data_IF_372080276148
#
_entry.id   IF_372080276148
#
_cell.length_a   1.000
_cell.length_b   1.000
_cell.length_c   1.000
_cell.angle_alpha   90.00
_cell.angle_beta   90.00
_cell.angle_gamma   90.00
#
_symmetry.space_group_name_H-M   'P 1'
#
loop_
_entity.id
_entity.type
_entity.pdbx_description
1 polymer ?
#
# COMPACT_ATOMS: atom_id res chain seq x y z
N UNK A 1 21.28 33.54 10.47
CA UNK A 1 20.42 31.97 10.31
C UNK A 1 20.78 31.11 11.06
N UNK A 2 19.80 30.72 12.08
CA UNK A 2 19.58 29.64 13.48
C UNK A 2 19.19 28.46 12.39
N UNK A 3 19.86 27.50 13.01
CA UNK A 3 18.88 26.14 12.13
C UNK A 3 18.72 25.19 13.52
N UNK A 4 17.50 24.80 13.84
CA UNK A 4 16.78 24.06 14.33
C UNK A 4 16.60 22.35 14.39
N UNK A 5 16.97 21.97 14.58
CA UNK A 5 16.66 20.41 14.11
C UNK A 5 14.95 20.31 14.64
N UNK A 6 14.59 19.27 13.98
CA UNK A 6 13.14 18.63 14.10
C UNK A 6 13.39 17.41 14.56
N UNK A 7 13.23 16.97 15.71
CA UNK A 7 12.96 15.40 15.71
C UNK A 7 11.60 15.01 15.28
N UNK A 8 11.33 14.12 14.76
CA UNK A 8 10.01 13.50 13.99
C UNK A 8 9.38 12.79 15.28
N UNK A 9 8.02 12.70 14.98
CA UNK A 9 7.33 11.86 16.37
C UNK A 9 7.13 10.52 15.84
N UNK A 10 7.83 10.16 14.79
CA UNK A 10 7.69 8.69 14.04
C UNK A 10 8.81 8.50 13.12
N UNK A 11 9.01 7.48 13.11
CA UNK A 11 9.99 7.26 12.11
C UNK A 11 9.74 6.18 11.10
N UNK A 12 10.25 6.41 10.41
CA UNK A 12 10.38 5.56 8.58
C UNK A 12 10.98 4.15 9.08
N UNK A 13 10.24 3.41 8.99
CA UNK A 13 11.13 2.15 8.63
C UNK A 13 10.87 0.92 8.14
N UNK A 14 11.67 -0.18 7.37
CA UNK A 14 10.93 -1.25 6.55
C UNK A 14 11.30 -2.53 7.23
N UNK A 15 10.42 -3.31 7.40
CA UNK A 15 10.41 -4.44 8.19
C UNK A 15 10.42 -5.64 7.59
N UNK A 16 10.94 -6.67 7.37
CA UNK A 16 10.71 -7.87 7.07
C UNK A 16 10.42 -8.80 7.54
N UNK A 17 9.60 -10.15 7.18
CA UNK A 17 9.63 -11.77 7.87
C UNK A 17 8.44 -12.04 7.38
N UNK A 18 8.07 -13.32 7.88
CA UNK A 18 7.44 -14.23 7.73
C UNK A 18 5.95 -13.85 8.48
N UNK A 19 4.45 -13.82 8.24
CA UNK A 19 3.42 -13.38 8.83
C UNK A 19 3.65 -13.47 10.07
N UNK A 20 3.67 -14.99 10.61
CA UNK A 20 3.68 -15.74 11.47
C UNK A 20 4.97 -14.78 12.80
N UNK A 21 6.26 -14.52 12.18
CA UNK A 21 7.05 -14.13 13.05
C UNK A 21 6.40 -12.49 12.99
N UNK A 22 6.18 -11.63 12.59
CA UNK A 22 5.94 -10.70 12.64
C UNK A 22 4.53 -10.37 13.62
N UNK A 23 4.00 -11.44 13.37
CA UNK A 23 2.63 -11.27 14.66
C UNK A 23 2.95 -12.09 15.77
N UNK A 24 4.31 -12.86 16.36
CA UNK A 24 4.61 -13.31 17.53
C UNK A 24 5.06 -11.76 18.61
N UNK A 25 4.24 -11.90 19.53
CA UNK A 25 4.11 -11.00 20.75
C UNK A 25 5.74 -10.57 21.30
N UNK A 26 6.50 -11.60 20.92
CA UNK A 26 7.87 -11.52 21.42
C UNK A 26 8.80 -10.46 20.42
N UNK A 27 8.33 -10.84 19.13
CA UNK A 27 9.04 -9.86 18.10
C UNK A 27 8.70 -8.63 18.54
N UNK A 28 7.48 -8.62 18.12
CA UNK A 28 7.00 -6.78 17.85
C UNK A 28 6.69 -6.28 19.28
N UNK A 29 6.71 -6.81 20.60
CA UNK A 29 6.83 -5.63 21.35
C UNK A 29 8.68 -5.40 22.18
N UNK A 30 9.57 -5.86 21.09
CA UNK A 30 10.65 -4.80 21.60
C UNK A 30 11.26 -3.94 20.03
N UNK A 31 9.87 -3.80 19.32
CA UNK A 31 9.52 -2.62 18.48
C UNK A 31 9.20 -1.78 18.76
N UNK A 32 8.91 -0.21 18.40
CA UNK A 32 7.72 0.37 18.28
C UNK A 32 7.05 0.70 17.14
N UNK A 33 5.72 0.07 17.71
CA UNK A 33 4.84 -0.39 16.61
C UNK A 33 4.08 0.96 15.88
N UNK A 34 4.06 2.02 16.05
CA UNK A 34 3.46 3.11 16.27
C UNK A 34 4.14 4.10 14.93
N UNK A 35 5.55 3.23 14.38
CA UNK A 35 6.25 4.01 13.24
C UNK A 35 5.74 3.70 11.98
N UNK A 36 5.84 4.65 11.15
CA UNK A 36 5.47 4.35 9.44
C UNK A 36 6.30 2.96 8.97
N UNK A 37 5.82 2.37 8.81
CA UNK A 37 6.23 0.95 8.45
C UNK A 37 5.83 0.58 6.47
N UNK A 38 6.90 0.06 5.99
CA UNK A 38 6.98 -0.68 5.11
C UNK A 38 7.16 -2.20 5.23
N UNK A 39 6.35 -3.10 5.20
CA UNK A 39 6.53 -4.62 5.31
C UNK A 39 6.36 -5.28 3.89
N UNK A 40 7.61 -6.34 3.85
CA UNK A 40 8.00 -7.77 2.84
C UNK A 40 7.89 -8.75 3.87
N UNK A 41 6.97 -9.42 3.31
CA UNK A 41 6.16 -10.47 3.96
C UNK A 41 7.10 -11.76 2.70
N UNK A 42 7.53 -12.67 3.41
CA UNK A 42 8.41 -13.64 2.92
C UNK A 42 7.38 -14.90 3.06
N UNK A 43 6.59 -14.82 3.21
CA UNK A 43 5.27 -15.80 3.21
C UNK A 43 4.88 -16.24 1.38
N UNK A 44 5.31 -17.31 1.11
CA UNK A 44 4.87 -18.10 0.16
C UNK A 44 3.24 -18.39 -0.08
N UNK A 45 2.79 -18.72 -0.55
CA UNK A 45 1.22 -19.20 -1.08
C UNK A 45 0.19 -17.81 -0.88
N UNK A 46 -0.97 -18.42 -0.87
CA UNK A 46 -2.15 -17.64 0.15
C UNK A 46 -1.92 -17.54 1.30
N UNK A 47 -2.30 -15.64 1.41
CA UNK A 47 -2.44 -15.18 3.05
C UNK A 47 -3.95 -14.65 2.86
N UNK A 48 -4.69 -14.98 4.07
CA UNK A 48 -5.75 -14.32 3.76
C UNK A 48 -5.67 -12.84 4.93
N UNK A 49 -5.86 -12.05 4.13
CA UNK A 49 -6.54 -10.73 4.20
C UNK A 49 -4.71 -10.46 5.51
N UNK A 50 -3.53 -10.00 5.08
CA UNK A 50 -2.30 -9.96 5.79
C UNK A 50 -2.49 -8.23 6.44
N UNK A 51 -2.85 -7.40 5.85
CA UNK A 51 -3.06 -6.48 5.76
C UNK A 51 -3.59 -5.62 7.21
N UNK A 52 -4.92 -6.33 7.06
CA UNK A 52 -6.13 -6.06 8.89
C UNK A 52 -5.27 -7.35 9.60
N UNK A 53 -5.08 -8.39 9.48
CA UNK A 53 -4.04 -8.47 10.79
C UNK A 53 -2.91 -7.90 10.98
N UNK A 54 -1.73 -7.54 10.15
CA UNK A 54 -0.92 -6.55 10.48
C UNK A 54 -1.36 -5.41 11.30
N UNK A 55 -2.37 -4.64 10.51
CA UNK A 55 -2.67 -3.78 11.28
C UNK A 55 -3.34 -3.78 12.79
N UNK A 56 -3.20 -4.68 13.00
CA UNK A 56 -3.97 -4.69 14.96
C UNK A 56 -2.13 -4.52 15.97
N UNK A 57 -1.72 -5.08 15.23
CA UNK A 57 -0.49 -4.61 15.97
C UNK A 57 0.79 -3.55 15.28
N UNK A 58 0.15 -3.30 14.65
CA UNK A 58 1.02 -2.21 13.11
C UNK A 58 0.25 -0.83 12.41
N UNK A 59 -0.07 -0.18 13.31
CA UNK A 59 -1.43 0.90 12.72
C UNK A 59 -0.94 1.54 11.77
N UNK A 60 0.38 1.82 11.53
CA UNK A 60 0.82 2.93 10.49
C UNK A 60 1.09 2.28 9.54
N UNK A 61 1.10 1.06 9.06
CA UNK A 61 1.85 0.42 7.57
C UNK A 61 1.12 1.53 6.65
N UNK A 62 2.46 1.92 5.64
CA UNK A 62 1.98 3.02 4.33
C UNK A 62 2.52 1.60 3.34
N UNK A 63 2.80 0.80 3.51
CA UNK A 63 2.75 -0.09 2.17
C UNK A 63 3.33 -1.78 2.49
N UNK A 64 2.56 -2.95 1.86
CA UNK A 64 2.91 -4.24 2.02
C UNK A 64 3.29 -4.80 0.62
N UNK A 65 4.21 -5.73 0.74
CA UNK A 65 4.40 -5.91 -0.27
C UNK A 65 4.86 -7.14 0.06
N UNK A 66 4.92 -8.30 -0.72
CA UNK A 66 5.85 -9.90 -1.09
C UNK A 66 7.27 -9.67 -1.23
N UNK A 67 7.40 -10.56 -1.14
CA UNK A 67 9.18 -10.77 -1.63
C UNK A 67 8.30 -11.34 -2.92
N UNK A 68 8.97 -11.08 -4.15
CA UNK A 68 8.95 -11.75 -5.21
C UNK A 68 10.12 -12.30 -5.82
N UNK A 69 10.20 -13.63 -5.49
CA UNK A 69 11.61 -14.44 -6.89
C UNK A 69 11.83 -13.48 -7.50
N UNK A 70 13.17 -13.66 -8.50
CA UNK A 70 13.50 -13.29 -9.78
C UNK A 70 12.87 -14.08 -10.61
N UNK A 71 12.85 -15.14 -10.50
CA UNK A 71 11.85 -16.03 -11.39
C UNK A 71 10.45 -15.92 -11.80
N UNK A 72 9.46 -15.53 -10.79
CA UNK A 72 8.53 -14.73 -10.76
C UNK A 72 8.11 -13.21 -11.51
N UNK A 73 9.30 -12.31 -11.32
CA UNK A 73 9.87 -11.27 -11.78
C UNK A 73 9.56 -11.27 -13.73
N UNK A 74 10.24 -12.53 -14.02
CA UNK A 74 10.52 -12.61 -15.52
C UNK A 74 9.10 -12.96 -16.39
N UNK A 75 8.42 -13.81 -15.53
CA UNK A 75 6.58 -14.39 -15.89
C UNK A 75 5.71 -13.16 -15.85
N UNK A 76 6.31 -12.29 -14.67
CA UNK A 76 5.09 -11.07 -14.78
C UNK A 76 5.41 -10.11 -15.85
N UNK A 77 7.33 -10.03 -16.00
CA UNK A 77 7.54 -9.06 -16.91
C UNK A 77 6.39 -9.21 -18.51
N UNK A 78 6.52 -10.71 -18.94
CA UNK A 78 6.20 -10.95 -20.53
C UNK A 78 4.76 -10.43 -20.18
N UNK A 79 3.89 -10.40 -19.06
CA UNK A 79 2.49 -10.54 -19.01
C UNK A 79 2.69 -8.81 -19.01
N UNK A 80 3.06 -8.34 -18.82
CA UNK A 80 2.94 -6.53 -18.43
C UNK A 80 3.36 -5.36 -19.62
N UNK A 81 4.12 -6.44 -20.50
CA UNK A 81 4.61 -5.43 -22.19
C UNK A 81 3.92 -5.64 -22.83
N UNK A 82 2.82 -5.54 -22.73
CA UNK A 82 1.91 -5.74 -24.21
C UNK A 82 0.54 -4.28 -23.91
N UNK A 83 1.19 -3.74 -22.87
CA UNK A 83 -0.11 -2.29 -22.88
C UNK A 83 0.14 -1.29 -21.95
N UNK A 84 1.20 -0.40 -22.33
CA UNK A 84 1.72 0.51 -21.17
C UNK A 84 1.60 1.98 -22.48
N UNK A 85 0.09 1.95 -22.47
CA UNK A 85 -0.75 3.22 -22.94
C UNK A 85 -0.84 4.12 -21.63
N UNK A 86 -0.43 5.19 -21.59
CA UNK A 86 -0.75 6.19 -20.99
C UNK A 86 -2.22 6.41 -19.74
N UNK A 87 -2.68 5.05 -18.72
CA UNK A 87 -3.62 5.00 -17.76
C UNK A 87 -3.56 6.65 -17.46
N UNK A 88 -4.93 6.81 -17.17
CA UNK A 88 -5.38 7.93 -16.25
C UNK A 88 -5.36 7.89 -14.70
N UNK A 89 -5.55 8.80 -13.68
CA UNK A 89 -5.41 8.47 -12.84
C UNK A 89 -6.58 7.42 -12.34
N UNK A 90 -7.77 7.34 -12.56
CA UNK A 90 -8.64 6.89 -12.45
C UNK A 90 -8.46 5.62 -12.68
N UNK A 91 -8.51 5.25 -14.17
CA UNK A 91 -7.92 3.82 -14.23
C UNK A 91 -6.84 3.22 -13.44
N UNK A 92 -5.62 3.80 -12.93
CA UNK A 92 -5.07 3.28 -12.07
C UNK A 92 -5.89 3.29 -10.54
N UNK A 93 -6.26 4.16 -10.15
CA UNK A 93 -7.04 3.63 -8.62
C UNK A 93 -8.37 2.85 -9.02
N UNK A 94 -8.76 2.21 -10.22
CA UNK A 94 -9.55 0.80 -10.59
C UNK A 94 -8.98 -0.12 -10.45
N UNK A 95 -7.67 -0.09 -10.68
CA UNK A 95 -6.75 -1.27 -10.89
C UNK A 95 -6.65 -1.49 -9.27
N UNK A 96 -6.13 -0.58 -8.70
CA UNK A 96 -5.83 -0.72 -7.16
C UNK A 96 -7.15 -1.01 -6.37
N UNK A 97 -8.18 -0.35 -6.54
CA UNK A 97 -9.16 -0.96 -6.04
C UNK A 97 -9.84 -2.05 -5.90
N UNK A 98 -9.62 -2.65 -7.63
CA UNK A 98 -10.28 -4.08 -7.79
C UNK A 98 -8.77 -4.96 -7.26
N UNK A 99 -7.40 -4.78 -7.03
CA UNK A 99 -6.57 -5.62 -6.93
C UNK A 99 -6.63 -5.37 -5.08
N UNK A 100 -7.17 -4.43 -4.46
CA UNK A 100 -7.49 -4.61 -2.90
C UNK A 100 -8.63 -5.30 -2.63
N UNK A 101 -9.70 -5.11 -3.26
CA UNK A 101 -11.02 -5.62 -2.99
C UNK A 101 -11.58 -6.74 -3.81
N UNK A 102 -12.32 -7.81 -3.25
CA UNK A 102 -12.94 -9.07 -4.01
C UNK A 102 -14.53 -8.31 -4.48
N UNK A 103 -14.68 -7.12 -4.69
CA UNK A 103 -15.56 -6.14 -4.57
C UNK A 103 -15.82 -5.88 -5.83
N UNK A 104 -16.56 -5.41 -7.03
CA UNK A 104 -17.26 -5.16 -7.91
C UNK A 104 -17.20 -3.40 -7.71
N UNK A 105 -16.31 -3.06 -8.54
CA UNK A 105 -16.22 -0.94 -8.76
C UNK A 105 -17.53 -0.70 -9.32
N UNK A 106 -18.91 -0.71 -8.52
CA UNK A 106 -20.01 0.17 -9.46
C UNK A 106 -19.46 1.42 -9.81
N UNK A 107 -20.97 1.79 -10.72
CA UNK A 107 -20.82 3.23 -11.18
C UNK A 107 -20.87 4.20 -10.24
N UNK A 108 -21.77 3.86 -8.98
CA UNK A 108 -21.78 4.87 -8.05
C UNK A 108 -20.48 5.45 -7.36
N UNK A 109 -19.27 4.07 -7.03
CA UNK A 109 -18.28 3.90 -6.56
C UNK A 109 -17.25 5.05 -7.63
N UNK A 110 -17.08 4.81 -9.13
CA UNK A 110 -16.62 5.45 -9.94
C UNK A 110 -16.91 6.60 -10.01
N UNK A 111 -18.28 7.41 -10.21
CA UNK A 111 -18.62 8.64 -9.79
C UNK A 111 -18.31 9.57 -8.69
N UNK A 112 -18.10 8.35 -7.53
CA UNK A 112 -17.45 9.26 -5.95
C UNK A 112 -15.81 9.17 -6.42
N UNK A 113 -15.25 8.60 -7.03
CA UNK A 113 -14.09 8.48 -7.16
C UNK A 113 -13.59 9.87 -8.27
N UNK A 114 -14.22 9.89 -9.31
CA UNK A 114 -14.21 11.20 -9.97
C UNK A 114 -14.41 12.46 -9.64
N UNK A 115 -15.29 12.41 -8.40
CA UNK A 115 -15.38 14.06 -7.35
C UNK A 115 -14.26 13.86 -6.37
N UNK A 116 -13.76 13.09 -6.01
CA UNK A 116 -12.87 13.41 -5.30
C UNK A 116 -11.34 14.17 -5.69
N UNK A 117 -11.34 12.66 -7.24
CA UNK A 117 -10.00 13.33 -8.11
C UNK A 117 -10.14 15.04 -8.46
N UNK A 118 -11.01 15.49 -8.17
CA UNK A 118 -11.39 17.01 -9.53
C UNK A 118 -11.62 17.67 -7.87
N UNK A 119 -11.39 17.32 -6.93
CA UNK A 119 -11.65 18.23 -5.33
C UNK A 119 -10.45 18.43 -5.00
N UNK A 120 -9.47 17.05 -5.06
CA UNK A 120 -8.07 17.30 -4.96
C UNK A 120 -7.18 18.32 -6.07
N UNK A 121 -7.60 17.89 -7.44
CA UNK A 121 -7.17 18.55 -8.78
C UNK A 121 -7.82 20.22 -8.43
N UNK A 122 -8.15 20.76 -7.34
CA UNK A 122 -8.20 22.12 -6.91
C UNK A 122 -8.93 23.26 -8.60
N UNK A 123 -10.09 22.76 -9.31
CA UNK A 123 -10.97 23.20 -9.89
C UNK A 123 -12.27 24.69 -8.76
N UNK A 124 -10.89 25.24 -9.29
CA UNK A 124 -11.74 26.85 -8.83
C UNK A 124 -13.16 26.69 -9.60
N UNK A 125 -14.25 26.63 -9.09
CA UNK A 125 -15.62 27.68 -9.50
C UNK A 125 -15.66 28.61 -10.54
N UNK A 126 -16.47 28.70 -11.11
CA UNK A 126 -16.60 29.48 -12.34
C UNK A 126 -17.05 30.59 -11.65
N UNK A 127 -17.29 31.76 -11.52
CA UNK A 127 -18.11 32.81 -11.25
C UNK A 127 -19.13 33.24 -12.44
#
# INVERSE_FOLDING_TARGET
IEERELTPKQDMREVEGYMEELLDPNFYTMQKVDDYLKITLFDEGAIMDPINKLRQIYPNILHLERKIDRVDLKERKSFSSAGKQSKTELSLFEDFYHDMTTADFSEEKRNMMISIIDKVKGVKEPI
#
